data_IF_280412994312
#
_entry.id   IF_280412994312
#
_cell.length_a   1.000
_cell.length_b   1.000
_cell.length_c   1.000
_cell.angle_alpha   90.00
_cell.angle_beta   90.00
_cell.angle_gamma   90.00
#
_symmetry.space_group_name_H-M   'P 1'
#
loop_
_entity.id
_entity.type
_entity.pdbx_description
1 polymer ?
#
# COMPACT_ATOMS: atom_id res chain seq x y z
N UNK A 1 -30.97 -17.10 7.47
CA UNK A 1 -30.43 -16.47 8.24
C UNK A 1 -28.63 -16.92 7.99
N UNK A 2 -27.79 -15.99 7.97
CA UNK A 2 -26.52 -16.87 8.31
C UNK A 2 -25.91 -16.86 10.03
N UNK A 3 -25.67 -18.15 10.28
CA UNK A 3 -25.28 -17.94 11.74
C UNK A 3 -24.30 -17.13 12.26
N UNK A 4 -24.13 -16.46 13.58
CA UNK A 4 -23.39 -15.71 13.70
C UNK A 4 -22.10 -15.91 13.26
N UNK A 5 -21.42 -17.04 14.01
CA UNK A 5 -20.13 -17.40 13.63
C UNK A 5 -19.43 -17.79 12.51
N UNK A 6 -20.41 -18.26 11.65
CA UNK A 6 -20.02 -18.33 9.84
C UNK A 6 -19.40 -16.48 9.26
N UNK A 7 -20.17 -15.62 9.74
CA UNK A 7 -19.95 -14.26 9.51
C UNK A 7 -19.33 -13.46 10.52
N UNK A 8 -18.76 -14.30 11.39
CA UNK A 8 -17.55 -13.58 12.35
C UNK A 8 -16.33 -13.98 11.38
N UNK A 9 -16.80 -15.21 11.10
CA UNK A 9 -15.03 -15.66 10.31
C UNK A 9 -15.07 -15.29 8.72
N UNK A 10 -16.35 -14.90 8.26
CA UNK A 10 -16.02 -14.33 6.87
C UNK A 10 -15.82 -12.53 7.13
N UNK A 11 -16.06 -12.49 8.04
CA UNK A 11 -15.14 -10.69 8.19
C UNK A 11 -14.46 -10.95 8.32
N UNK A 12 -13.58 -11.46 9.44
CA UNK A 12 -12.11 -11.68 9.66
C UNK A 12 -11.02 -11.98 8.71
N UNK A 13 -11.86 -13.69 7.68
CA UNK A 13 -11.43 -13.27 6.46
C UNK A 13 -10.98 -12.49 5.42
N UNK A 14 -11.91 -11.40 4.95
CA UNK A 14 -12.29 -10.21 4.35
C UNK A 14 -11.12 -8.91 5.59
N UNK A 15 -11.42 -8.62 5.98
CA UNK A 15 -10.29 -8.14 6.62
C UNK A 15 -9.06 -8.18 6.59
N UNK A 16 -8.38 -10.06 7.68
CA UNK A 16 -7.23 -10.43 6.52
C UNK A 16 -6.90 -9.80 5.24
N UNK A 17 -7.53 -10.20 4.17
CA UNK A 17 -7.44 -10.42 2.66
C UNK A 17 -7.42 -8.90 2.52
N UNK A 18 -7.95 -8.07 3.38
CA UNK A 18 -7.90 -6.91 2.84
C UNK A 18 -6.75 -6.02 3.46
N UNK A 19 -6.02 -6.32 4.59
CA UNK A 19 -4.84 -5.69 5.10
C UNK A 19 -3.68 -6.15 4.58
N UNK A 20 -3.71 -7.69 3.67
CA UNK A 20 -2.90 -8.03 2.73
C UNK A 20 -2.76 -7.40 1.12
N UNK A 21 -3.37 -6.90 1.02
CA UNK A 21 -4.03 -6.33 -0.34
C UNK A 21 -3.64 -4.64 0.04
N UNK A 22 -3.56 -3.75 0.96
CA UNK A 22 -2.39 -2.67 1.94
C UNK A 22 -1.78 -3.03 1.67
N UNK A 23 -1.27 -4.03 2.60
CA UNK A 23 0.73 -4.11 2.35
C UNK A 23 1.15 -4.04 1.19
N UNK A 24 0.52 -5.14 0.19
CA UNK A 24 1.15 -5.37 -0.85
C UNK A 24 1.22 -3.79 -2.32
N UNK A 25 0.34 -3.42 -2.08
CA UNK A 25 0.22 -1.83 -2.55
C UNK A 25 1.21 -1.32 -1.78
N UNK A 26 1.47 -0.95 -0.67
CA UNK A 26 2.12 -0.43 0.01
C UNK A 26 3.86 -0.86 -0.27
N UNK A 27 3.83 -2.45 -0.42
CA UNK A 27 5.34 -2.36 -0.85
C UNK A 27 5.39 -2.28 -2.07
N UNK A 28 4.73 -1.94 -3.20
CA UNK A 28 4.34 -1.90 -4.50
C UNK A 28 4.83 -0.53 -4.82
N UNK A 29 4.58 0.56 -4.31
CA UNK A 29 4.82 1.81 -4.15
C UNK A 29 5.96 2.12 -4.17
N UNK A 30 6.84 1.43 -2.87
CA UNK A 30 8.04 0.95 -2.19
C UNK A 30 8.71 1.11 -3.39
N UNK A 31 8.59 0.10 -3.86
CA UNK A 31 9.53 -0.45 -5.06
C UNK A 31 9.13 0.30 -6.14
N UNK A 32 8.79 0.71 -6.81
CA UNK A 32 8.69 2.19 -7.70
C UNK A 32 10.09 2.95 -7.11
N UNK A 33 9.91 3.70 -5.75
CA UNK A 33 10.61 4.66 -5.25
C UNK A 33 12.00 4.38 -5.21
N UNK A 34 12.18 3.09 -4.47
CA UNK A 34 13.31 2.72 -4.60
C UNK A 34 14.26 2.49 -6.00
N UNK A 35 13.01 2.12 -6.82
CA UNK A 35 13.51 1.71 -8.59
C UNK A 35 13.79 2.98 -9.24
N UNK A 36 12.90 4.20 -8.88
CA UNK A 36 13.35 5.69 -9.40
C UNK A 36 14.88 6.28 -8.84
N UNK A 37 15.39 5.73 -7.39
CA UNK A 37 16.36 6.25 -6.96
C UNK A 37 17.26 5.53 -7.31
N UNK A 38 17.13 4.43 -7.69
CA UNK A 38 18.48 3.60 -7.97
C UNK A 38 18.62 3.73 -9.51
N UNK A 39 17.53 4.09 -10.34
CA UNK A 39 17.96 5.20 -11.81
C UNK A 39 18.74 6.07 -12.17
N UNK A 40 17.91 6.93 -10.76
CA UNK A 40 18.40 8.41 -10.88
C UNK A 40 20.13 8.12 -10.29
N UNK A 41 20.72 7.63 -9.30
CA UNK A 41 22.05 7.21 -8.97
C UNK A 41 22.51 6.66 -10.36
N UNK A 42 22.12 6.06 -11.09
CA UNK A 42 22.74 5.47 -12.17
C UNK A 42 23.14 6.39 -13.25
N UNK A 43 21.81 7.55 -13.27
CA UNK A 43 22.31 8.12 -14.26
C UNK A 43 22.87 9.16 -14.22
N UNK A 44 23.38 9.68 -12.59
CA UNK A 44 24.61 10.92 -12.07
C UNK A 44 25.20 10.27 -11.44
N UNK A 45 26.44 9.73 -12.05
CA UNK A 45 27.54 8.75 -11.21
C UNK A 45 28.36 9.69 -10.76
N UNK A 46 28.39 11.23 -11.54
CA UNK A 46 29.53 12.35 -11.43
C UNK A 46 29.49 13.06 -10.19
N UNK A 47 28.45 13.04 -9.30
CA UNK A 47 28.13 14.20 -8.28
C UNK A 47 28.44 13.74 -7.32
N UNK A 48 28.91 12.22 -7.28
CA UNK A 48 29.29 11.34 -5.68
C UNK A 48 30.96 11.44 -5.41
N UNK A 49 31.55 10.70 -6.33
CA UNK A 49 33.26 11.14 -6.44
C UNK A 49 33.87 12.02 -5.77
N UNK A 50 33.41 13.39 -5.96
CA UNK A 50 34.42 14.67 -5.08
C UNK A 50 34.24 14.71 -3.81
N UNK A 51 32.87 14.32 -3.18
CA UNK A 51 32.88 14.68 -1.94
C UNK A 51 32.42 13.56 -0.96
N UNK A 52 33.72 12.69 -0.79
CA UNK A 52 33.67 11.51 -0.15
C UNK A 52 32.76 11.81 1.45
N UNK A 53 32.83 12.57 2.01
CA UNK A 53 32.06 13.52 3.01
C UNK A 53 30.50 14.25 2.61
N UNK A 54 30.14 14.51 1.65
CA UNK A 54 28.97 14.94 1.25
C UNK A 54 27.99 15.01 -0.10
N UNK A 55 27.57 13.70 0.37
CA UNK A 55 26.59 13.06 -1.23
C UNK A 55 25.71 13.68 -0.72
N UNK A 56 25.45 15.09 -0.87
CA UNK A 56 23.93 15.57 -0.77
C UNK A 56 23.09 15.37 -1.92
N UNK A 57 22.12 14.42 -1.95
CA UNK A 57 20.78 14.61 -2.91
C UNK A 57 20.89 16.14 -3.43
N UNK A 58 21.08 16.27 -4.42
CA UNK A 58 21.05 17.73 -4.86
C UNK A 58 19.77 17.69 -5.97
N UNK A 59 18.97 19.39 -6.07
CA UNK A 59 17.88 19.54 -6.39
C UNK A 59 17.81 19.14 -7.85
N UNK A 60 19.00 18.85 -8.94
CA UNK A 60 19.28 18.34 -10.29
C UNK A 60 18.71 16.66 -9.75
N UNK A 61 19.63 15.96 -8.99
CA UNK A 61 18.96 14.75 -7.98
C UNK A 61 17.47 14.17 -8.19
N UNK A 62 16.80 15.26 -7.59
CA UNK A 62 15.18 15.26 -7.47
C UNK A 62 14.54 15.62 -8.75
N UNK A 63 14.93 16.17 -8.86
CA UNK A 63 14.34 16.97 -10.35
C UNK A 63 14.73 15.44 -11.61
N UNK A 64 15.37 14.52 -11.79
CA UNK A 64 15.69 13.41 -12.38
C UNK A 64 15.08 12.28 -11.70
N UNK A 65 14.90 12.41 -10.47
CA UNK A 65 13.99 11.06 -9.42
C UNK A 65 12.63 11.26 -10.34
N UNK A 66 12.12 12.60 -10.11
CA UNK A 66 10.67 12.61 -10.15
C UNK A 66 10.34 12.61 -11.79
N UNK A 67 11.56 12.72 -13.01
CA UNK A 67 11.21 12.60 -13.94
C UNK A 67 11.14 10.70 -14.66
N UNK A 68 12.17 9.89 -13.69
CA UNK A 68 12.09 8.69 -13.77
C UNK A 68 10.80 8.16 -12.89
N UNK A 69 10.10 8.67 -11.99
CA UNK A 69 9.20 8.23 -10.87
C UNK A 69 7.95 8.19 -11.93
N UNK A 70 8.08 9.23 -12.40
CA UNK A 70 6.66 9.74 -13.48
C UNK A 70 6.44 8.71 -14.39
N UNK A 71 7.86 8.66 -15.41
CA UNK A 71 7.63 7.44 -16.28
C UNK A 71 7.16 6.08 -15.64
N UNK A 72 7.68 5.71 -14.65
CA UNK A 72 7.45 4.46 -13.71
C UNK A 72 6.09 4.60 -13.57
N UNK A 73 5.80 5.57 -12.89
CA UNK A 73 3.53 5.85 -12.72
C UNK A 73 3.08 5.89 -14.28
N UNK A 74 3.26 6.38 -14.98
CA UNK A 74 2.96 6.10 -16.32
C UNK A 74 2.19 4.86 -16.90
N UNK A 75 3.38 4.17 -16.37
CA UNK A 75 3.08 2.28 -16.62
C UNK A 75 2.76 1.62 -15.31
N UNK A 76 2.97 1.50 -14.41
CA UNK A 76 2.47 0.99 -13.74
C UNK A 76 1.17 1.81 -12.89
N UNK A 77 0.81 3.14 -12.97
CA UNK A 77 -0.29 3.56 -12.23
C UNK A 77 -1.58 3.36 -12.65
N UNK A 78 -2.00 3.07 -13.90
CA UNK A 78 -3.27 1.94 -13.87
C UNK A 78 -3.44 1.21 -13.02
N UNK A 79 -2.79 0.09 -12.68
CA UNK A 79 -2.47 -0.61 -11.94
C UNK A 79 -2.94 -0.90 -10.71
N UNK A 80 -1.93 0.51 -10.15
CA UNK A 80 -1.72 0.39 -8.83
C UNK A 80 -3.37 1.07 -8.63
N UNK A 81 -3.81 2.31 -9.62
CA UNK A 81 -5.29 2.68 -9.08
C UNK A 81 -6.69 1.81 -9.23
N UNK A 82 -6.16 0.83 -10.18
CA UNK A 82 -7.13 -0.62 -10.14
C UNK A 82 -7.20 -1.33 -8.61
N UNK A 83 -6.01 -1.17 -7.93
CA UNK A 83 -6.01 -1.84 -6.82
C UNK A 83 -6.48 -1.16 -5.51
N UNK A 84 -6.02 0.16 -5.70
CA UNK A 84 -6.57 0.97 -4.74
C UNK A 84 -8.26 1.08 -4.96
N UNK A 85 -8.86 0.81 -5.78
CA UNK A 85 -10.05 1.21 -5.99
C UNK A 85 -10.56 -0.48 -5.05
N UNK A 86 -10.14 -1.23 -5.50
CA UNK A 86 -10.00 -2.25 -5.71
C UNK A 86 -10.49 -2.80 -3.88
N UNK A 87 -9.43 -2.11 -2.82
CA UNK A 87 -9.61 -2.39 -1.32
C UNK A 87 -10.89 -1.46 -1.23
N UNK A 88 -10.57 -0.11 -1.98
CA UNK A 88 -11.82 0.74 -1.47
C UNK A 88 -13.09 -0.02 -1.72
N UNK A 89 -13.31 -1.05 -2.53
CA UNK A 89 -14.40 -1.52 -2.66
C UNK A 89 -14.84 -2.69 -1.45
N UNK A 90 -13.90 -3.24 -1.01
CA UNK A 90 -13.64 -3.74 -0.33
C UNK A 90 -13.72 -3.83 1.39
N UNK A 91 -13.17 -2.43 1.20
CA UNK A 91 -13.44 -1.77 3.17
C UNK A 91 -15.00 -1.38 2.92
N UNK A 92 -15.46 -0.57 2.06
CA UNK A 92 -17.34 -0.62 2.01
C UNK A 92 -17.64 -1.67 1.91
N UNK A 93 -17.74 -2.61 0.93
CA UNK A 93 -18.72 -4.38 1.32
C UNK A 93 -18.47 -4.47 3.16
N UNK A 94 -16.93 -4.79 3.29
CA UNK A 94 -17.14 -5.29 5.09
C UNK A 94 -18.20 -4.05 5.56
N UNK A 95 -17.93 -2.63 5.25
CA UNK A 95 -18.99 -1.98 6.62
C UNK A 95 -20.26 -1.94 6.38
N UNK A 96 -20.46 -2.20 4.91
CA UNK A 96 -22.03 -2.58 4.67
C UNK A 96 -22.06 -4.38 5.51
N UNK A 97 -21.12 -5.19 5.36
CA UNK A 97 -21.93 -6.22 6.08
C UNK A 97 -21.85 -6.05 8.13
N UNK A 98 -21.25 -5.44 8.49
CA UNK A 98 -20.78 -4.85 9.70
C UNK A 98 -22.00 -4.35 10.19
N UNK A 99 -22.66 -3.34 9.14
CA UNK A 99 -24.02 -2.72 9.71
C UNK A 99 -25.25 -3.05 9.09
N UNK A 100 -25.34 -4.10 8.28
CA UNK A 100 -26.49 -4.92 8.02
C UNK A 100 -26.53 -6.05 9.18
N UNK A 101 -25.73 -6.42 9.73
CA UNK A 101 -25.47 -7.74 10.82
C UNK A 101 -25.42 -7.29 12.24
N UNK A 102 -25.32 -5.79 12.47
CA UNK A 102 -25.16 -5.42 13.86
C UNK A 102 -23.60 -5.66 14.08
N UNK A 103 -22.70 -6.35 13.39
CA UNK A 103 -21.54 -6.56 14.09
C UNK A 103 -20.73 -5.24 14.21
N UNK A 104 -21.60 -4.41 15.48
CA UNK A 104 -20.61 -3.65 16.16
C UNK A 104 -20.57 -3.84 17.96
N UNK A 105 -21.27 -4.71 18.17
CA UNK A 105 -20.89 -5.52 19.34
C UNK A 105 -19.66 -5.89 19.72
N UNK A 106 -19.09 -5.15 20.79
CA UNK A 106 -17.69 -5.61 21.29
C UNK A 106 -17.69 -7.18 20.95
N UNK A 107 -16.97 -7.74 21.20
CA UNK A 107 -16.43 -9.16 20.74
C UNK A 107 -16.70 -9.49 21.78
N UNK A 108 -18.09 -10.83 22.52
CA UNK A 108 -18.15 -11.16 24.10
C UNK A 108 -16.67 -11.39 24.53
N UNK A 109 -16.14 -10.63 25.58
CA UNK A 109 -15.11 -11.20 26.07
C UNK A 109 -15.41 -12.24 26.79
N UNK A 110 -14.91 -13.66 26.28
CA UNK A 110 -14.67 -14.98 26.77
C UNK A 110 -14.11 -14.26 28.01
N UNK A 111 -14.93 -14.39 29.01
CA UNK A 111 -15.18 -15.12 30.54
C UNK A 111 -14.42 -16.34 30.77
N UNK A 112 -12.98 -16.40 30.55
CA UNK A 112 -12.98 -17.74 30.95
C UNK A 112 -12.83 -18.00 32.97
N UNK A 113 -13.59 -19.55 32.61
CA UNK A 113 -13.73 -19.39 33.85
C UNK A 113 -12.71 -20.48 35.01
#
# INVERSE_FOLDING_TARGET
>A
MMPPDRLCSLLARMEDALAVARRNLALAERALSNRAEGETIRLRPKSRHYHRRMSRWTGADEAEYQRVLDRLMAVAGPDLDRLRRKIDRQEAAILTLRRKYRVNAERPQRFDW
#
